data_IF_465525029121
#
_entry.id   IF_465525029121
#
_cell.length_a   1.000
_cell.length_b   1.000
_cell.length_c   1.000
_cell.angle_alpha   90.00
_cell.angle_beta   90.00
_cell.angle_gamma   90.00
#
_symmetry.space_group_name_H-M   'P 1'
#
loop_
_entity.id
_entity.type
_entity.pdbx_description
1 polymer ?
#
# COMPACT_ATOMS: atom_id res chain seq x y z
N UNK A 1 -37.96 -32.50 -2.19
CA UNK A 1 -36.57 -31.11 -1.58
C UNK A 1 -37.04 -30.48 -0.30
N UNK A 2 -38.18 -30.35 -0.14
CA UNK A 2 -38.57 -28.87 0.99
C UNK A 2 -37.79 -29.91 2.63
N UNK A 3 -37.64 -31.02 2.42
CA UNK A 3 -36.65 -31.56 4.16
C UNK A 3 -35.81 -31.27 4.80
N UNK A 4 -34.55 -31.26 3.52
CA UNK A 4 -33.38 -31.10 3.40
C UNK A 4 -32.32 -29.36 4.09
N UNK A 5 -33.64 -28.52 4.34
CA UNK A 5 -33.66 -27.14 4.91
C UNK A 5 -33.65 -26.72 5.82
N UNK A 6 -34.33 -27.74 6.26
CA UNK A 6 -34.71 -27.79 8.22
C UNK A 6 -33.80 -27.97 9.08
N UNK A 7 -32.55 -28.91 8.16
CA UNK A 7 -30.90 -28.92 8.96
C UNK A 7 -30.26 -27.85 8.88
N UNK A 8 -30.17 -26.71 8.35
CA UNK A 8 -29.39 -25.63 7.73
C UNK A 8 -29.89 -24.56 8.62
N UNK A 9 -30.36 -24.82 9.54
CA UNK A 9 -30.57 -23.39 10.86
C UNK A 9 -29.85 -23.32 11.58
N UNK A 10 -28.92 -21.70 11.45
CA UNK A 10 -27.84 -22.18 12.63
C UNK A 10 -28.59 -21.41 13.68
N UNK A 11 -27.76 -22.08 14.91
CA UNK A 11 -27.98 -22.08 16.34
C UNK A 11 -28.65 -20.66 16.45
N UNK A 12 -28.35 -19.67 16.64
CA UNK A 12 -28.61 -18.54 16.70
C UNK A 12 -29.78 -17.86 16.53
N UNK A 13 -30.80 -18.59 14.82
CA UNK A 13 -31.58 -18.49 14.61
C UNK A 13 -32.94 -19.37 15.34
N UNK A 14 -32.57 -20.63 16.17
CA UNK A 14 -33.46 -21.29 16.89
C UNK A 14 -33.55 -20.72 18.10
N UNK A 15 -32.39 -19.96 18.81
CA UNK A 15 -32.09 -19.48 19.95
C UNK A 15 -33.09 -17.99 20.26
N UNK A 16 -32.58 -17.47 18.46
CA UNK A 16 -33.78 -16.04 18.32
C UNK A 16 -35.39 -16.46 18.48
N UNK A 17 -35.74 -17.86 17.87
CA UNK A 17 -37.08 -17.99 18.05
C UNK A 17 -37.47 -18.10 19.28
N UNK A 18 -36.36 -18.72 20.22
CA UNK A 18 -36.72 -19.76 21.75
C UNK A 18 -36.69 -18.33 22.61
N UNK A 19 -36.11 -17.13 22.43
CA UNK A 19 -36.16 -15.89 22.97
C UNK A 19 -37.17 -14.84 22.22
N UNK A 20 -38.14 -15.19 21.27
CA UNK A 20 -38.89 -14.05 20.98
C UNK A 20 -38.22 -12.99 20.35
N UNK A 21 -36.90 -13.04 19.83
CA UNK A 21 -36.31 -12.17 19.04
C UNK A 21 -36.72 -12.29 17.34
N UNK A 22 -36.91 -11.18 16.68
CA UNK A 22 -37.60 -11.36 15.27
C UNK A 22 -36.60 -11.83 14.26
N UNK A 23 -35.20 -11.45 14.65
CA UNK A 23 -34.40 -11.45 13.80
C UNK A 23 -32.83 -12.30 14.76
N UNK A 24 -31.97 -13.13 14.06
CA UNK A 24 -30.64 -13.91 14.71
C UNK A 24 -30.05 -12.64 14.57
N UNK A 25 -30.14 -11.51 14.05
CA UNK A 25 -29.10 -10.57 14.43
C UNK A 25 -29.41 -9.69 15.78
N UNK A 26 -30.30 -9.53 16.37
CA UNK A 26 -30.67 -9.72 17.89
C UNK A 26 -28.79 -9.62 18.89
N UNK A 27 -28.63 -11.32 18.98
CA UNK A 27 -27.45 -12.00 18.98
C UNK A 27 -26.14 -11.06 18.69
N UNK A 28 -26.33 -10.82 17.27
CA UNK A 28 -25.00 -9.56 17.34
C UNK A 28 -24.60 -8.73 17.83
N UNK A 29 -25.97 -7.46 18.09
CA UNK A 29 -25.90 -6.63 19.24
C UNK A 29 -25.73 -6.77 20.52
N UNK A 30 -26.16 -7.81 20.93
CA UNK A 30 -26.13 -8.01 22.15
C UNK A 30 -24.82 -8.49 22.49
N UNK A 31 -23.72 -9.17 21.63
CA UNK A 31 -22.39 -9.34 21.53
C UNK A 31 -21.43 -7.98 21.46
N UNK A 32 -22.09 -7.18 21.01
CA UNK A 32 -21.35 -5.81 20.45
C UNK A 32 -21.17 -5.23 22.26
N UNK A 33 -22.66 -4.93 22.30
CA UNK A 33 -23.25 -4.59 23.98
C UNK A 33 -22.16 -4.92 24.82
N UNK A 34 -22.08 -6.62 25.08
CA UNK A 34 -21.43 -7.38 26.29
C UNK A 34 -19.67 -6.85 26.29
N UNK A 35 -19.50 -6.81 24.88
CA UNK A 35 -17.86 -6.13 24.62
C UNK A 35 -17.80 -4.26 24.89
N UNK A 36 -18.51 -3.82 24.67
CA UNK A 36 -18.34 -2.27 24.69
C UNK A 36 -19.72 -1.67 25.56
N UNK A 37 -20.41 -1.85 26.15
CA UNK A 37 -21.15 -1.51 26.63
C UNK A 37 -21.97 -0.48 26.81
N UNK A 38 -22.04 0.35 25.30
CA UNK A 38 -22.41 1.20 24.98
C UNK A 38 -23.88 1.59 25.36
N UNK A 39 -24.98 0.62 25.35
CA UNK A 39 -26.16 0.93 25.63
C UNK A 39 -27.31 1.42 27.07
N UNK A 40 -26.20 0.68 28.12
CA UNK A 40 -26.91 0.82 29.33
C UNK A 40 -26.76 2.20 29.88
N UNK A 41 -25.72 3.19 29.68
CA UNK A 41 -25.76 4.67 29.86
C UNK A 41 -26.46 5.54 28.91
N UNK A 42 -27.07 4.97 28.02
CA UNK A 42 -27.63 5.72 26.54
C UNK A 42 -29.05 5.70 26.62
N UNK A 43 -29.31 7.25 26.45
CA UNK A 43 -30.68 8.15 26.72
C UNK A 43 -30.95 8.09 25.11
N UNK A 44 -30.52 8.15 24.28
CA UNK A 44 -31.09 8.31 22.59
C UNK A 44 -30.40 7.38 22.06
N UNK A 45 -30.77 6.41 20.94
CA UNK A 45 -30.49 5.46 20.14
C UNK A 45 -31.09 5.89 18.76
N UNK A 46 -30.60 5.75 17.71
CA UNK A 46 -31.07 5.51 16.71
C UNK A 46 -30.38 4.47 15.94
N UNK A 47 -31.37 3.69 15.24
CA UNK A 47 -31.42 2.73 14.24
C UNK A 47 -31.44 2.30 13.35
N UNK A 48 -30.57 2.42 12.61
CA UNK A 48 -30.71 2.53 10.71
C UNK A 48 -30.52 1.51 10.10
N UNK A 49 -31.65 1.19 9.02
CA UNK A 49 -31.63 -0.14 8.55
C UNK A 49 -32.38 -1.17 9.58
N UNK A 50 -33.52 -0.47 10.45
CA UNK A 50 -33.98 -1.25 11.53
C UNK A 50 -34.64 -2.64 11.55
N UNK A 51 -35.01 -2.53 10.45
CA UNK A 51 -36.02 -3.51 9.77
C UNK A 51 -35.43 -5.05 9.86
N UNK A 52 -36.04 -5.68 10.21
CA UNK A 52 -37.77 -5.96 11.08
C UNK A 52 -37.58 -5.44 12.54
N UNK A 53 -36.91 -4.88 13.23
CA UNK A 53 -37.00 -4.27 14.70
C UNK A 53 -36.03 -5.43 15.68
N UNK A 54 -35.09 -6.26 15.32
CA UNK A 54 -34.19 -7.12 15.91
C UNK A 54 -33.63 -6.56 16.85
N UNK A 55 -32.54 -5.40 16.16
CA UNK A 55 -31.70 -4.18 17.13
C UNK A 55 -32.57 -3.67 17.78
N UNK A 56 -33.42 -2.99 17.61
CA UNK A 56 -34.77 -1.99 18.58
C UNK A 56 -35.41 -2.64 19.94
N UNK A 57 -35.47 -4.37 19.91
CA UNK A 57 -35.82 -5.72 20.99
C UNK A 57 -34.55 -5.34 21.88
N UNK A 58 -33.55 -5.21 21.39
CA UNK A 58 -32.48 -5.44 22.14
C UNK A 58 -31.99 -3.85 22.88
N UNK A 59 -32.20 -3.08 22.12
CA UNK A 59 -31.98 -1.53 22.95
C UNK A 59 -32.96 -1.44 23.84
N UNK A 60 -34.26 -1.96 23.25
CA UNK A 60 -35.88 -1.58 24.29
C UNK A 60 -35.43 -2.50 25.65
N UNK A 61 -34.13 -3.18 25.52
CA UNK A 61 -34.45 -4.44 26.84
C UNK A 61 -33.24 -3.43 28.12
N UNK A 62 -31.92 -3.08 27.27
CA UNK A 62 -30.46 -3.40 27.70
C UNK A 62 -30.63 -1.24 27.82
N UNK A 63 -31.38 -0.51 26.88
CA UNK A 63 -31.23 0.63 27.44
C UNK A 63 -32.65 1.40 28.77
N UNK A 64 -31.50 2.28 29.52
CA UNK A 64 -33.12 2.67 30.46
C UNK A 64 -34.52 2.80 29.78
N UNK A 65 -35.39 2.91 30.91
CA UNK A 65 -37.37 2.83 30.54
C UNK A 65 -37.41 4.16 29.80
N UNK A 66 -36.74 5.73 30.73
CA UNK A 66 -36.86 6.57 30.11
C UNK A 66 -36.50 7.29 28.45
N UNK A 67 -35.35 6.32 28.27
CA UNK A 67 -34.47 6.55 26.79
C UNK A 67 -35.85 6.39 25.70
N UNK A 68 -34.65 7.14 24.47
CA UNK A 68 -35.61 7.05 23.30
C UNK A 68 -34.81 6.83 22.10
N UNK A 69 -35.53 5.67 21.59
CA UNK A 69 -35.28 4.67 21.04
C UNK A 69 -36.35 5.14 19.25
N UNK A 70 -35.14 5.42 18.17
CA UNK A 70 -36.03 5.64 17.33
C UNK A 70 -35.53 4.35 16.23
N UNK A 71 -36.18 3.82 15.56
CA UNK A 71 -35.53 3.02 14.73
C UNK A 71 -36.03 3.86 12.96
N UNK A 72 -35.30 3.36 11.99
CA UNK A 72 -35.76 3.97 10.56
C UNK A 72 -35.51 2.99 9.33
N UNK A 73 -36.05 2.78 8.66
CA UNK A 73 -36.29 2.02 7.88
C UNK A 73 -37.15 2.44 6.37
N UNK A 74 -36.22 1.84 5.31
CA UNK A 74 -37.24 2.00 3.80
C UNK A 74 -38.57 0.93 3.84
N UNK A 75 -38.79 -0.35 4.81
CA UNK A 75 -39.42 -0.91 5.01
C UNK A 75 -40.32 -0.68 6.50
N UNK A 76 -41.38 -1.13 6.72
CA UNK A 76 -42.19 -1.05 7.47
C UNK A 76 -41.45 -1.92 8.70
N UNK A 77 -41.31 -1.16 9.83
CA UNK A 77 -40.93 -1.79 11.31
C UNK A 77 -41.83 -2.19 12.12
N UNK A 78 -42.72 -3.63 12.28
CA UNK A 78 -43.47 -4.01 13.15
C UNK A 78 -43.44 -3.23 14.75
N UNK A 79 -44.11 -2.55 15.35
CA UNK A 79 -44.19 -1.92 16.84
C UNK A 79 -43.95 -2.50 17.33
N UNK A 80 -42.52 -2.20 18.22
CA UNK A 80 -41.68 -2.39 19.49
C UNK A 80 -41.85 -1.63 20.41
N UNK A 81 -42.46 -2.04 21.69
CA UNK A 81 -43.15 -1.25 22.41
C UNK A 81 -41.55 -0.83 23.04
N UNK A 82 -41.90 0.73 23.50
CA UNK A 82 -40.53 2.20 23.77
C UNK A 82 -40.22 2.33 22.93
N UNK A 83 -40.35 2.06 21.55
CA UNK A 83 -39.49 2.74 20.46
C UNK A 83 -40.54 3.45 19.44
N UNK A 84 -39.84 4.25 18.88
CA UNK A 84 -40.36 5.09 17.85
C UNK A 84 -40.19 5.10 16.43
N UNK A 85 -40.74 4.26 15.60
CA UNK A 85 -40.28 3.72 14.18
C UNK A 85 -40.74 4.85 12.97
N UNK A 86 -39.92 5.23 12.27
CA UNK A 86 -40.36 5.40 10.95
C UNK A 86 -40.08 4.81 9.51
N UNK A 87 -41.22 4.58 8.83
CA UNK A 87 -40.42 4.42 7.53
C UNK A 87 -40.00 5.62 6.43
N UNK A 88 -38.82 5.39 5.95
CA UNK A 88 -37.61 6.79 5.71
C UNK A 88 -36.68 6.36 5.22
N UNK A 89 -36.34 7.12 3.61
CA UNK A 89 -35.01 6.67 2.90
C UNK A 89 -33.92 7.94 4.16
N UNK A 90 -33.06 6.85 4.65
CA UNK A 90 -32.05 7.43 5.19
C UNK A 90 -31.11 8.58 4.48
N UNK A 91 -31.16 8.76 3.24
CA UNK A 91 -30.21 9.37 2.32
C UNK A 91 -31.14 10.68 2.53
N UNK A 92 -32.41 10.78 2.47
CA UNK A 92 -33.07 12.13 2.18
C UNK A 92 -33.14 13.20 3.71
N UNK A 93 -33.46 14.37 3.23
CA UNK A 93 -33.37 15.22 4.25
C UNK A 93 -34.73 15.31 5.24
N UNK A 94 -35.65 14.91 4.82
CA UNK A 94 -37.00 14.39 5.52
C UNK A 94 -36.74 13.36 6.93
N UNK A 95 -35.89 12.68 6.77
CA UNK A 95 -35.41 11.43 7.63
C UNK A 95 -34.60 12.65 8.71
N UNK A 96 -33.51 13.27 8.79
CA UNK A 96 -33.13 14.04 9.35
C UNK A 96 -34.37 15.08 10.14
N UNK A 97 -35.45 15.32 9.38
CA UNK A 97 -36.12 16.72 10.09
C UNK A 97 -37.16 15.40 11.05
N UNK A 98 -37.44 14.43 10.50
CA UNK A 98 -38.04 13.47 11.19
C UNK A 98 -37.73 13.01 12.81
N UNK A 99 -36.40 12.53 12.86
CA UNK A 99 -35.06 11.99 13.97
C UNK A 99 -35.12 13.61 14.80
N UNK A 100 -34.62 14.64 14.51
CA UNK A 100 -34.51 15.97 14.77
C UNK A 100 -35.70 16.16 15.79
N UNK A 101 -37.11 15.88 15.18
CA UNK A 101 -38.27 16.46 15.94
C UNK A 101 -38.52 15.13 17.29
N UNK A 102 -38.36 14.14 16.57
CA UNK A 102 -38.82 13.34 18.04
C UNK A 102 -37.23 13.45 19.16
N UNK A 103 -36.24 13.09 18.63
CA UNK A 103 -35.30 13.48 20.11
C UNK A 103 -35.30 15.12 20.53
N UNK A 104 -35.94 15.68 19.70
CA UNK A 104 -36.07 17.72 20.53
C UNK A 104 -34.77 18.53 20.21
N UNK A 105 -34.47 18.56 21.60
CA UNK A 105 -33.05 19.25 22.59
C UNK A 105 -31.81 18.42 22.70
N UNK A 106 -32.25 17.05 22.58
CA UNK A 106 -31.51 15.82 22.91
C UNK A 106 -30.15 15.56 21.98
N UNK A 107 -29.54 15.10 21.89
CA UNK A 107 -28.29 14.32 20.55
C UNK A 107 -28.10 12.82 20.77
N UNK A 108 -27.83 12.47 19.77
CA UNK A 108 -28.17 11.02 20.17
C UNK A 108 -26.84 10.42 20.90
N UNK A 109 -26.61 9.77 21.63
CA UNK A 109 -25.51 8.81 22.19
C UNK A 109 -25.27 7.68 21.09
N UNK A 110 -26.19 7.09 20.26
CA UNK A 110 -25.54 5.56 19.86
C UNK A 110 -26.32 5.81 18.49
N UNK A 111 -25.71 5.93 17.26
CA UNK A 111 -26.26 5.48 16.05
C UNK A 111 -25.76 4.27 15.35
N UNK A 112 -26.81 3.48 14.81
CA UNK A 112 -26.30 1.83 14.66
C UNK A 112 -27.29 1.67 13.40
N UNK A 113 -26.19 0.98 12.71
CA UNK A 113 -26.61 0.65 11.41
C UNK A 113 -25.88 -1.09 11.06
N UNK A 114 -27.25 -2.14 10.94
CA UNK A 114 -27.23 -3.27 10.58
C UNK A 114 -27.85 -3.33 8.58
N UNK A 115 -27.88 -2.27 8.26
CA UNK A 115 -28.12 -2.12 6.71
C UNK A 115 -26.67 -2.78 5.41
N UNK A 116 -27.83 -3.89 4.87
CA UNK A 116 -26.71 -4.58 4.33
C UNK A 116 -27.76 -4.48 2.48
N UNK A 117 -27.31 -4.25 1.06
CA UNK A 117 -28.04 -4.21 0.32
C UNK A 117 -28.45 -5.79 -0.28
N UNK A 118 -29.45 -6.56 -1.33
CA UNK A 118 -30.15 -7.57 -1.84
C UNK A 118 -29.01 -7.99 -1.97
N UNK A 119 -28.52 -8.85 -1.28
CA UNK A 119 -26.97 -9.44 -2.08
C UNK A 119 -27.93 -10.82 -3.13
N UNK A 120 -27.15 -10.81 -3.67
CA UNK A 120 -26.85 -11.97 -5.02
C UNK A 120 -26.90 -12.08 -6.46
N UNK A 121 -26.50 -10.39 -6.80
CA UNK A 121 -26.04 -9.93 -8.14
C UNK A 121 -24.53 -10.39 -8.44
N UNK A 122 -23.49 -9.52 -8.06
CA UNK A 122 -22.30 -9.71 -8.35
C UNK A 122 -21.35 -9.05 -7.21
N UNK A 123 -20.59 -10.13 -6.75
CA UNK A 123 -20.33 -9.36 -5.03
C UNK A 123 -19.19 -7.81 -5.01
N UNK A 124 -18.56 -7.88 -6.44
CA UNK A 124 -18.60 -6.30 -6.44
C UNK A 124 -19.23 -5.38 -6.44
N UNK A 125 -20.50 -5.18 -7.20
CA UNK A 125 -21.88 -4.56 -6.98
C UNK A 125 -22.22 -4.63 -5.42
N UNK A 126 -22.52 -5.24 -5.13
CA UNK A 126 -22.91 -5.71 -3.93
C UNK A 126 -22.07 -5.11 -2.50
N UNK A 127 -21.10 -5.40 -2.76
CA UNK A 127 -20.19 -4.74 -1.85
C UNK A 127 -19.66 -3.34 -1.73
N UNK A 128 -20.06 -2.71 -3.26
CA UNK A 128 -19.66 -1.25 -3.05
C UNK A 128 -21.17 -0.38 -2.68
N UNK A 129 -22.13 -1.29 -3.24
CA UNK A 129 -23.38 -0.64 -2.65
C UNK A 129 -24.00 -0.35 -1.19
N UNK A 130 -22.86 -1.58 -0.54
CA UNK A 130 -22.99 -1.67 0.91
C UNK A 130 -21.79 -0.17 1.72
N UNK A 131 -21.05 -0.67 0.97
CA UNK A 131 -20.49 0.88 0.91
C UNK A 131 -20.86 2.13 1.22
N UNK A 132 -21.44 2.14 0.04
CA UNK A 132 -21.95 3.61 0.06
C UNK A 132 -23.30 4.09 1.26
N UNK A 133 -24.18 2.90 1.37
CA UNK A 133 -24.96 2.71 2.05
C UNK A 133 -24.33 2.81 3.91
N UNK A 134 -23.11 2.30 3.96
CA UNK A 134 -22.38 2.74 5.13
C UNK A 134 -21.69 4.14 5.45
N UNK A 135 -21.83 4.91 4.35
CA UNK A 135 -21.30 6.36 4.14
C UNK A 135 -22.09 7.17 4.62
N UNK A 136 -23.12 6.97 4.01
CA UNK A 136 -24.58 7.59 3.50
C UNK A 136 -25.12 7.51 5.73
N UNK A 137 -25.32 6.23 6.07
CA UNK A 137 -25.53 5.89 7.39
C UNK A 137 -24.38 7.24 8.74
N UNK A 138 -23.49 7.05 8.03
CA UNK A 138 -22.02 7.83 9.13
C UNK A 138 -22.46 9.39 8.52
N UNK A 139 -22.85 9.78 7.54
CA UNK A 139 -23.34 11.34 7.37
C UNK A 139 -24.37 11.50 7.84
N UNK A 140 -25.73 10.90 8.13
CA UNK A 140 -26.70 10.90 8.41
C UNK A 140 -25.79 10.92 10.29
N UNK A 141 -25.33 9.80 10.81
CA UNK A 141 -24.61 10.05 12.30
C UNK A 141 -24.20 11.52 12.55
N UNK A 142 -23.14 11.66 11.96
CA UNK A 142 -22.43 12.82 12.07
C UNK A 142 -23.56 14.51 12.63
N UNK A 143 -24.67 14.47 11.77
CA UNK A 143 -25.35 15.14 12.12
C UNK A 143 -26.51 15.05 13.04
N UNK A 144 -26.55 13.57 13.93
CA UNK A 144 -27.27 13.96 14.82
C UNK A 144 -26.68 13.53 16.21
N UNK A 145 -25.37 12.77 16.07
CA UNK A 145 -24.47 12.35 17.31
C UNK A 145 -23.70 13.29 18.30
N UNK A 146 -23.98 13.47 19.31
CA UNK A 146 -23.23 13.84 20.00
C UNK A 146 -21.62 13.84 20.32
N UNK A 147 -20.92 14.67 20.75
CA UNK A 147 -19.50 14.55 21.18
C UNK A 147 -19.45 13.54 22.27
N UNK A 148 -18.19 12.68 21.89
CA UNK A 148 -17.90 11.82 22.79
C UNK A 148 -18.95 10.41 22.09
N UNK A 149 -20.58 10.62 21.41
CA UNK A 149 -20.93 9.49 20.87
C UNK A 149 -20.23 8.51 20.20
N UNK A 150 -21.51 7.32 19.96
CA UNK A 150 -20.72 5.82 19.21
C UNK A 150 -21.41 5.57 18.19
N UNK A 151 -20.60 5.50 16.83
CA UNK A 151 -21.74 4.72 15.91
C UNK A 151 -21.06 3.02 15.48
N UNK A 152 -22.03 2.62 15.49
CA UNK A 152 -22.18 0.90 15.25
C UNK A 152 -22.58 0.90 13.66
N UNK A 153 -21.48 -0.06 13.17
CA UNK A 153 -21.86 -0.12 11.38
C UNK A 153 -21.40 -1.53 10.88
N UNK A 154 -22.25 -2.28 10.41
CA UNK A 154 -22.17 -3.64 9.81
C UNK A 154 -21.18 -3.03 8.05
N UNK A 155 -20.32 -3.30 7.77
CA UNK A 155 -19.34 -3.75 6.71
C UNK A 155 -19.29 -4.61 6.28
N UNK A 156 -18.78 -5.13 4.99
CA UNK A 156 -18.53 -5.96 4.44
C UNK A 156 -16.81 -5.45 4.16
N UNK A 157 -15.94 -7.19 4.68
CA UNK A 157 -14.68 -7.12 3.92
C UNK A 157 -14.33 -7.03 2.29
N UNK A 158 -14.73 -5.81 1.86
CA UNK A 158 -14.15 -5.26 0.33
C UNK A 158 -12.99 -4.21 -0.04
N UNK A 159 -12.49 -4.14 -1.04
CA UNK A 159 -11.91 -3.10 -1.31
C UNK A 159 -12.10 -2.22 -1.36
N UNK A 160 -13.10 -1.43 -0.63
CA UNK A 160 -13.53 -0.15 -0.14
C UNK A 160 -13.06 -0.25 1.63
N UNK A 161 -13.23 -1.00 2.10
CA UNK A 161 -13.34 -1.61 3.73
C UNK A 161 -12.35 -0.70 4.40
N UNK A 162 -11.11 -0.14 3.64
CA UNK A 162 -9.60 0.45 4.51
C UNK A 162 -10.47 1.93 3.80
N UNK A 163 -10.97 1.95 3.06
CA UNK A 163 -11.08 3.47 2.88
C UNK A 163 -12.24 4.06 3.84
N UNK A 164 -12.96 3.07 3.95
CA UNK A 164 -14.58 3.35 5.52
C UNK A 164 -13.72 3.68 6.23
N UNK A 165 -12.36 2.85 6.93
CA UNK A 165 -12.01 2.82 8.13
C UNK A 165 -11.22 4.42 8.15
N UNK A 166 -10.47 4.63 7.60
CA UNK A 166 -9.42 6.08 7.07
C UNK A 166 -10.19 7.19 7.40
N UNK A 167 -12.14 6.68 6.33
CA UNK A 167 -12.63 8.17 6.68
C UNK A 167 -12.64 8.63 7.91
N UNK A 168 -14.03 7.18 8.85
CA UNK A 168 -14.18 7.21 10.03
C UNK A 168 -12.79 7.40 11.25
N UNK A 169 -11.65 7.13 11.09
CA UNK A 169 -10.85 7.61 12.02
C UNK A 169 -10.49 9.36 11.80
N UNK A 170 -11.13 9.75 11.09
CA UNK A 170 -11.24 11.33 10.93
C UNK A 170 -12.11 11.76 11.95
N UNK A 171 -13.02 11.48 11.56
CA UNK A 171 -14.58 11.64 12.67
C UNK A 171 -14.25 11.50 14.43
N UNK A 172 -14.07 9.92 14.36
CA UNK A 172 -14.27 9.44 15.81
C UNK A 172 -12.70 9.32 16.26
N UNK A 173 -12.29 9.13 17.52
CA UNK A 173 -11.21 8.65 18.07
C UNK A 173 -10.56 7.13 17.94
N UNK A 174 -11.79 6.43 18.44
CA UNK A 174 -10.80 4.71 18.19
C UNK A 174 -12.06 4.05 17.26
N UNK A 175 -11.50 3.49 15.76
CA UNK A 175 -12.17 2.52 15.10
C UNK A 175 -12.07 1.62 15.04
N UNK A 176 -12.69 0.68 16.09
CA UNK A 176 -12.32 -0.99 16.07
C UNK A 176 -12.87 -1.79 15.14
N UNK A 177 -12.78 -2.71 14.56
CA UNK A 177 -13.01 -3.97 13.82
C UNK A 177 -13.72 -5.11 14.68
N UNK A 178 -14.93 -5.50 15.17
CA UNK A 178 -15.19 -6.56 15.80
C UNK A 178 -15.67 -7.58 14.62
N UNK A 179 -15.99 -8.54 14.80
CA UNK A 179 -17.08 -9.63 14.09
C UNK A 179 -17.51 -10.72 15.18
N UNK A 180 -18.86 -10.43 15.98
CA UNK A 180 -19.28 -11.32 16.56
C UNK A 180 -19.40 -12.89 16.30
N UNK A 181 -19.53 -13.79 17.07
CA UNK A 181 -19.57 -15.37 16.81
C UNK A 181 -21.30 -15.06 16.38
N UNK A 182 -22.04 -14.30 16.40
CA UNK A 182 -23.76 -14.76 15.65
C UNK A 182 -23.54 -14.07 14.55
N UNK A 183 -22.29 -13.76 13.95
CA UNK A 183 -21.80 -13.87 12.51
C UNK A 183 -21.88 -14.78 12.16
N UNK A 184 -22.16 -15.67 10.92
CA UNK A 184 -21.91 -16.65 9.73
C UNK A 184 -20.26 -16.58 10.11
N UNK A 185 -19.61 -17.75 9.83
CA UNK A 185 -18.15 -17.36 9.27
C UNK A 185 -17.70 -17.54 7.87
N UNK A 186 -18.90 -17.60 7.31
CA UNK A 186 -18.72 -17.80 5.45
C UNK A 186 -19.42 -16.27 5.16
N UNK A 187 -19.82 -15.47 5.93
CA UNK A 187 -20.13 -14.43 5.62
C UNK A 187 -18.79 -13.15 5.72
N UNK A 188 -18.71 -12.14 4.84
CA UNK A 188 -17.81 -11.07 4.77
C UNK A 188 -18.25 -9.82 5.75
N UNK A 189 -19.39 -9.99 6.71
CA UNK A 189 -19.46 -9.04 7.18
C UNK A 189 -18.76 -8.65 8.14
N UNK A 190 -18.25 -7.70 9.05
CA UNK A 190 -17.68 -7.45 10.08
C UNK A 190 -18.30 -6.20 10.44
N UNK A 191 -17.84 -5.73 11.92
CA UNK A 191 -18.59 -4.44 12.12
C UNK A 191 -17.17 -3.88 12.49
N UNK A 192 -17.87 -2.36 12.34
CA UNK A 192 -16.80 -1.13 12.74
C UNK A 192 -17.27 -0.48 14.32
N UNK A 193 -17.00 -0.42 15.00
CA UNK A 193 -17.84 0.34 16.22
C UNK A 193 -16.75 1.49 16.48
N UNK A 194 -17.12 2.74 16.19
CA UNK A 194 -16.91 4.00 16.05
C UNK A 194 -17.26 4.84 17.20
N UNK A 195 -15.83 4.89 18.06
CA UNK A 195 -16.15 5.35 19.83
C UNK A 195 -15.84 7.06 19.33
N UNK A 196 -16.27 7.27 20.58
CA UNK A 196 -15.76 8.72 21.26
C UNK A 196 -15.63 9.57 19.59
N UNK A 197 -17.25 9.99 19.19
CA UNK A 197 -17.11 11.04 18.14
C UNK A 197 -16.48 12.28 17.97
N UNK A 198 -15.71 12.34 17.34
CA UNK A 198 -14.73 14.17 17.86
C UNK A 198 -15.57 15.40 17.81
N UNK A 199 -16.88 15.38 16.88
CA UNK A 199 -17.87 16.26 16.21
C UNK A 199 -16.86 18.08 15.71
N UNK A 200 -15.87 17.33 15.11
CA UNK A 200 -14.99 18.64 14.47
C UNK A 200 -16.57 19.78 14.02
N UNK A 201 -15.60 21.01 14.30
CA UNK A 201 -16.46 22.36 13.67
C UNK A 201 -16.91 22.33 11.90
N UNK A 202 -16.20 21.78 11.21
CA UNK A 202 -15.79 21.68 10.16
C UNK A 202 -15.27 20.25 10.01
N UNK A 203 -16.45 19.45 8.84
CA UNK A 203 -15.95 18.13 8.26
C UNK A 203 -15.65 18.42 6.66
N UNK A 204 -14.43 17.95 6.03
CA UNK A 204 -14.49 17.87 4.88
C UNK A 204 -15.47 17.28 3.93
N UNK A 205 -16.42 17.90 3.17
CA UNK A 205 -17.82 17.30 2.41
C UNK A 205 -16.82 16.01 1.66
N UNK A 206 -15.42 16.05 1.43
CA UNK A 206 -14.96 14.65 0.38
C UNK A 206 -14.69 13.53 1.11
N UNK A 207 -14.95 13.68 2.52
CA UNK A 207 -14.27 12.67 3.92
C UNK A 207 -15.78 11.56 3.27
N UNK A 208 -16.83 12.39 3.25
CA UNK A 208 -18.17 11.81 3.18
C UNK A 208 -19.08 11.25 1.92
N UNK A 209 -18.41 11.69 0.93
CA UNK A 209 -18.41 11.48 -0.59
C UNK A 209 -18.20 10.35 -1.11
N UNK A 210 -18.94 9.61 -1.89
CA UNK A 210 -18.69 8.14 -2.22
C UNK A 210 -17.33 8.29 -3.46
N UNK A 211 -17.66 9.09 -4.27
CA UNK A 211 -17.03 9.53 -5.39
C UNK A 211 -15.38 9.99 -4.96
N UNK A 212 -15.00 10.42 -3.40
CA UNK A 212 -14.10 10.58 -3.48
C UNK A 212 -12.94 9.81 -2.50
N UNK A 213 -13.48 9.10 -1.61
CA UNK A 213 -13.57 7.78 -0.48
C UNK A 213 -13.23 6.82 -1.40
N UNK A 214 -14.11 6.22 -2.37
CA UNK A 214 -13.84 4.91 -3.17
C UNK A 214 -12.91 5.36 -4.35
N UNK A 215 -12.45 6.36 -4.20
CA UNK A 215 -11.21 6.69 -5.98
C UNK A 215 -10.30 5.67 -5.49
N UNK A 216 -9.75 4.80 -6.76
CA UNK A 216 -8.74 3.85 -6.89
C UNK A 216 -7.40 4.19 -6.62
N UNK A 217 -6.95 4.14 -5.03
CA UNK A 217 -5.51 4.60 -5.64
C UNK A 217 -4.39 4.12 -6.44
N UNK A 218 -5.11 2.93 -6.79
CA UNK A 218 -4.19 2.38 -8.62
C UNK A 218 -4.03 3.43 -9.34
N UNK A 219 -5.39 4.41 -9.39
CA UNK A 219 -5.20 5.24 -10.39
C UNK A 219 -4.17 6.76 -10.08
N UNK A 220 -3.96 6.83 -8.82
CA UNK A 220 -2.55 7.82 -8.25
C UNK A 220 -1.40 6.97 -8.31
N UNK A 221 -1.25 5.71 -8.32
CA UNK A 221 -0.32 4.58 -8.28
C UNK A 221 0.69 4.71 -9.56
N UNK A 222 0.13 5.38 -10.69
CA UNK A 222 0.58 5.50 -11.82
C UNK A 222 2.00 6.30 -11.50
N UNK A 223 1.72 7.31 -11.17
CA UNK A 223 2.96 8.21 -10.36
C UNK A 223 3.64 7.51 -9.35
N UNK A 224 3.69 6.65 -8.79
CA UNK A 224 3.84 6.00 -7.34
C UNK A 224 4.51 4.22 -7.37
N UNK A 225 4.37 3.61 -8.81
CA UNK A 225 4.88 2.13 -8.61
C UNK A 225 6.21 2.40 -8.70
N UNK A 226 6.72 1.41 -7.40
CA UNK A 226 8.02 1.62 -6.98
C UNK A 226 9.08 1.53 -8.38
N UNK A 227 10.03 2.51 -9.05
CA UNK A 227 10.07 2.59 -9.71
C UNK A 227 11.47 1.47 -9.90
N UNK A 228 10.80 0.37 -11.07
CA UNK A 228 11.40 -0.74 -11.76
C UNK A 228 12.94 -0.39 -11.75
N UNK A 229 13.81 -0.52 -10.88
CA UNK A 229 15.17 -0.03 -11.20
C UNK A 229 16.56 -1.09 -11.28
N UNK A 230 15.65 -2.60 -11.29
CA UNK A 230 17.02 -3.53 -11.38
C UNK A 230 15.37 -4.60 -11.86
N UNK A 231 16.50 -5.49 -13.04
CA UNK A 231 16.06 -6.62 -13.76
C UNK A 231 15.36 -7.70 -13.12
N UNK A 232 16.15 -7.87 -11.79
CA UNK A 232 15.26 -8.55 -10.85
C UNK A 232 14.09 -8.52 -10.33
N UNK A 233 14.13 -7.39 -10.16
CA UNK A 233 12.26 -7.06 -9.73
C UNK A 233 11.49 -6.69 -10.72
N UNK A 234 12.24 -6.57 -12.07
CA UNK A 234 11.50 -6.83 -13.43
C UNK A 234 10.55 -8.24 -13.82
N UNK A 235 11.65 -9.89 -13.43
CA UNK A 235 11.17 -10.62 -13.22
C UNK A 235 10.41 -11.35 -12.38
N UNK A 236 10.92 -11.11 -11.27
CA UNK A 236 9.64 -11.26 -10.25
C UNK A 236 8.65 -10.58 -9.94
N UNK A 237 8.46 -10.17 -10.65
CA UNK A 237 6.32 -9.65 -11.07
C UNK A 237 6.11 -10.93 -12.05
N UNK A 238 5.65 -12.04 -11.17
CA UNK A 238 4.73 -13.63 -11.65
C UNK A 238 3.69 -12.18 -12.28
N UNK A 239 3.48 -12.80 -13.42
CA UNK A 239 2.01 -12.11 -14.03
C UNK A 239 1.29 -12.56 -13.04
N UNK A 240 0.46 -11.70 -12.07
CA UNK A 240 -0.82 -11.65 -11.37
C UNK A 240 -1.91 -11.94 -12.31
N UNK A 241 -2.62 -12.88 -12.20
CA UNK A 241 -3.68 -13.36 -13.34
C UNK A 241 -4.50 -11.93 -13.50
N UNK A 242 -4.59 -11.28 -15.02
CA UNK A 242 -4.91 -10.48 -15.57
C UNK A 242 -6.66 -10.35 -15.36
N UNK A 243 -7.18 -10.13 -14.71
CA UNK A 243 -8.22 -9.81 -14.49
C UNK A 243 -8.59 -8.24 -15.35
N UNK A 244 -9.97 -8.04 -16.05
CA UNK A 244 -10.13 -7.52 -16.62
C UNK A 244 -9.96 -5.56 -16.31
N UNK A 245 -9.15 -5.16 -15.78
CA UNK A 245 -8.69 -4.35 -14.79
C UNK A 245 -7.72 -3.33 -15.65
N UNK A 246 -7.35 -3.89 -17.08
CA UNK A 246 -6.55 -2.43 -17.69
C UNK A 246 -6.48 -2.40 -19.26
N UNK A 247 -7.97 -1.16 -18.93
CA UNK A 247 -8.73 -0.36 -20.06
C UNK A 247 -8.24 0.98 -19.70
N UNK A 248 -6.54 1.32 -19.85
CA UNK A 248 -6.57 2.28 -20.27
C UNK A 248 -6.78 2.67 -21.40
N UNK A 249 -7.75 3.25 -21.61
CA UNK A 249 -8.81 4.45 -22.88
C UNK A 249 -8.59 3.63 -24.25
N UNK A 250 -7.43 2.79 -24.68
CA UNK A 250 -7.35 2.43 -25.84
C UNK A 250 -7.63 1.29 -26.19
N UNK A 251 -7.65 0.06 -25.96
CA UNK A 251 -8.53 -1.26 -25.76
C UNK A 251 -7.55 -2.13 -26.62
N UNK A 252 -5.74 -1.58 -26.59
CA UNK A 252 -4.88 -2.66 -27.50
C UNK A 252 -4.09 -3.54 -25.80
N UNK A 253 -4.77 -4.64 -25.90
CA UNK A 253 -4.08 -5.98 -25.02
C UNK A 253 -1.90 -5.86 -25.74
N UNK A 254 -2.20 -5.40 -27.01
CA UNK A 254 -0.95 -5.72 -27.65
C UNK A 254 -0.22 -4.09 -28.19
N UNK A 255 0.44 -3.98 -27.85
CA UNK A 255 1.16 -2.67 -27.69
C UNK A 255 2.79 -3.05 -28.27
N UNK A 256 2.76 -1.82 -29.40
CA UNK A 256 4.00 -1.37 -30.17
C UNK A 256 4.64 -0.18 -29.88
N UNK A 257 5.78 -0.24 -29.54
CA UNK A 257 6.79 1.06 -29.44
C UNK A 257 8.12 0.99 -30.28
N UNK A 258 8.43 2.10 -31.02
CA UNK A 258 9.73 2.05 -31.42
C UNK A 258 10.45 2.05 -30.80
N UNK A 259 11.70 1.32 -31.55
CA UNK A 259 12.97 1.02 -30.39
C UNK A 259 13.95 2.25 -30.44
N UNK A 260 13.88 3.52 -31.36
CA UNK A 260 14.36 4.54 -30.89
C UNK A 260 14.14 4.99 -29.50
N UNK A 261 12.93 5.24 -29.82
CA UNK A 261 12.24 5.77 -28.31
C UNK A 261 12.47 4.91 -26.84
N UNK A 262 12.61 3.58 -26.79
CA UNK A 262 13.10 2.71 -25.77
C UNK A 262 14.68 3.21 -25.70
N UNK A 263 15.33 3.31 -26.43
CA UNK A 263 16.80 3.51 -26.70
C UNK A 263 17.03 4.95 -26.10
N UNK A 264 16.22 5.70 -26.35
CA UNK A 264 16.57 7.44 -25.87
C UNK A 264 15.83 7.81 -24.58
N UNK A 265 15.15 6.50 -24.42
CA UNK A 265 14.02 6.44 -22.91
C UNK A 265 14.62 7.07 -21.85
N UNK A 266 14.40 7.63 -20.71
CA UNK A 266 15.01 7.29 -19.22
C UNK A 266 14.58 6.66 -18.33
N UNK A 267 13.46 5.77 -18.83
CA UNK A 267 12.91 4.54 -17.93
C UNK A 267 12.86 3.31 -18.77
N UNK A 268 13.87 2.69 -19.06
CA UNK A 268 13.71 1.61 -19.78
C UNK A 268 12.74 -0.24 -19.65
N UNK A 269 13.04 0.18 -18.63
CA UNK A 269 12.23 -1.48 -18.20
C UNK A 269 10.86 -0.73 -17.66
N UNK A 270 9.95 0.24 -17.86
CA UNK A 270 8.66 0.39 -17.99
C UNK A 270 8.19 0.26 -19.41
N UNK A 271 9.15 0.27 -20.02
CA UNK A 271 8.85 -0.04 -21.85
C UNK A 271 9.24 -1.71 -22.01
N UNK A 272 9.48 -2.65 -21.24
CA UNK A 272 10.11 -3.78 -21.11
C UNK A 272 8.55 -4.59 -20.53
N UNK A 273 8.28 -3.52 -19.53
CA UNK A 273 6.97 -3.78 -18.39
C UNK A 273 5.86 -3.86 -19.33
N UNK A 274 5.15 -2.88 -19.84
CA UNK A 274 4.46 -2.79 -20.90
C UNK A 274 4.10 -2.78 -22.10
N UNK A 275 4.99 -3.17 -23.14
CA UNK A 275 5.31 -3.03 -24.61
C UNK A 275 5.53 -4.60 -25.16
N UNK A 276 5.07 -5.11 -25.87
CA UNK A 276 5.14 -6.54 -26.04
C UNK A 276 6.37 -6.81 -27.18
N UNK A 277 6.45 -5.36 -28.55
CA UNK A 277 7.05 -5.71 -29.65
C UNK A 277 7.77 -4.42 -29.48
N UNK A 278 9.30 -3.91 -30.24
CA UNK A 278 9.55 -3.07 -30.80
C UNK A 278 10.04 -3.06 -32.11
N UNK A 279 9.32 -2.02 -32.67
CA UNK A 279 9.21 -1.45 -34.21
C UNK A 279 10.73 -0.77 -34.61
N UNK A 280 11.65 -1.59 -34.73
CA UNK A 280 13.18 -0.98 -35.83
C UNK A 280 12.60 0.20 -36.76
N UNK A 281 12.90 1.68 -36.33
CA UNK A 281 12.57 2.56 -36.71
C UNK A 281 13.09 3.18 -37.74
N UNK A 282 13.39 3.87 -38.79
CA UNK A 282 14.07 4.02 -39.84
C UNK A 282 15.23 5.09 -38.67
N UNK A 283 14.92 6.10 -37.64
CA UNK A 283 15.74 6.77 -36.92
C UNK A 283 16.29 5.65 -35.89
N UNK A 284 16.23 4.34 -35.72
CA UNK A 284 17.12 3.09 -35.27
C UNK A 284 18.22 2.98 -36.33
N UNK A 285 17.76 2.66 -37.31
CA UNK A 285 18.57 2.44 -38.20
C UNK A 285 19.64 3.34 -38.96
N UNK A 286 19.70 4.66 -39.12
CA UNK A 286 20.36 5.77 -39.63
C UNK A 286 21.42 6.56 -38.22
N UNK A 287 20.43 6.55 -37.20
CA UNK A 287 21.38 6.87 -35.86
C UNK A 287 21.74 6.20 -35.39
N UNK A 288 21.17 4.99 -34.61
CA UNK A 288 21.72 4.10 -33.68
C UNK A 288 23.28 2.76 -34.01
N UNK A 289 22.37 2.34 -35.15
CA UNK A 289 23.09 1.29 -36.01
C UNK A 289 24.59 1.93 -36.27
N UNK A 290 24.72 3.03 -37.17
CA UNK A 290 25.87 3.57 -36.86
C UNK A 290 26.72 3.91 -36.14
N UNK A 291 26.40 4.10 -35.32
CA UNK A 291 27.01 4.28 -33.54
C UNK A 291 27.37 2.74 -32.98
N UNK A 292 26.33 2.15 -32.85
CA UNK A 292 26.59 0.95 -32.15
C UNK A 292 25.64 -0.35 -32.96
N UNK A 293 26.74 -1.36 -33.36
CA UNK A 293 26.63 -2.43 -34.28
C UNK A 293 25.47 -3.24 -33.23
N UNK A 294 24.10 -3.80 -33.97
CA UNK A 294 23.48 -4.45 -33.38
C UNK A 294 23.92 -5.74 -33.21
N UNK A 295 23.45 -6.26 -32.71
CA UNK A 295 23.93 -7.87 -32.27
C UNK A 295 22.80 -8.47 -32.96
N UNK A 296 23.25 -9.94 -33.66
CA UNK A 296 22.77 -10.64 -34.42
C UNK A 296 21.09 -11.21 -33.92
N UNK A 297 21.29 -11.45 -32.60
CA UNK A 297 19.72 -11.90 -32.18
C UNK A 297 18.77 -10.61 -31.97
N UNK A 298 19.53 -9.24 -32.30
CA UNK A 298 18.44 -8.33 -31.92
C UNK A 298 16.94 -8.08 -32.61
N UNK A 299 17.23 -8.79 -33.61
CA UNK A 299 16.05 -8.72 -34.81
C UNK A 299 14.97 -9.82 -33.62
N UNK A 300 14.87 -11.15 -33.12
CA UNK A 300 14.53 -11.71 -32.75
C UNK A 300 13.71 -11.08 -31.06
N UNK A 301 14.94 -10.51 -30.76
CA UNK A 301 14.41 -9.98 -29.38
C UNK A 301 13.24 -8.98 -28.90
N UNK A 302 13.18 -8.32 -30.15
CA UNK A 302 12.58 -7.06 -30.19
C UNK A 302 11.04 -7.59 -30.84
N UNK A 303 11.10 -8.48 -31.40
CA UNK A 303 9.66 -9.06 -32.05
C UNK A 303 8.53 -9.30 -30.57
N UNK A 304 9.09 -10.54 -30.14
CA UNK A 304 8.44 -10.78 -28.79
C UNK A 304 9.44 -10.68 -27.55
N UNK A 305 9.26 -9.43 -26.88
CA UNK A 305 9.64 -8.88 -25.68
C UNK A 305 8.73 -9.81 -24.57
N UNK A 306 7.65 -10.79 -24.37
CA UNK A 306 7.22 -10.82 -23.36
C UNK A 306 7.45 -12.50 -23.20
N UNK A 307 8.13 -12.96 -23.92
CA UNK A 307 8.98 -14.40 -24.30
C UNK A 307 10.28 -14.70 -23.98
N UNK A 308 10.94 -13.57 -23.52
CA UNK A 308 12.10 -13.22 -23.46
C UNK A 308 12.80 -13.40 -22.18
N UNK A 309 14.08 -14.14 -22.04
CA UNK A 309 14.31 -14.65 -20.36
C UNK A 309 15.60 -13.64 -20.19
N UNK A 310 16.09 -14.07 -18.92
CA UNK A 310 17.22 -12.47 -18.12
C UNK A 310 18.07 -12.45 -18.95
N UNK A 311 18.68 -13.51 -19.73
CA UNK A 311 20.33 -13.33 -21.14
C UNK A 311 19.66 -12.26 -21.94
N UNK A 312 18.27 -11.97 -22.81
CA UNK A 312 18.04 -11.53 -23.74
C UNK A 312 17.99 -10.14 -23.36
N UNK A 313 17.03 -10.22 -21.91
CA UNK A 313 16.81 -8.66 -21.21
C UNK A 313 18.04 -8.25 -21.03
N UNK A 314 18.88 -8.70 -20.45
CA UNK A 314 20.26 -8.02 -19.95
C UNK A 314 20.86 -7.95 -21.65
N UNK A 315 20.79 -8.64 -22.71
CA UNK A 315 21.90 -7.82 -24.04
C UNK A 315 21.09 -6.53 -24.35
N UNK A 316 19.85 -6.59 -24.18
CA UNK A 316 19.47 -5.33 -25.04
C UNK A 316 19.63 -4.03 -24.16
N UNK A 317 19.51 -4.36 -22.77
CA UNK A 317 20.10 -3.33 -21.79
C UNK A 317 21.47 -2.77 -21.93
N UNK A 318 22.27 -3.89 -21.62
CA UNK A 318 23.73 -3.48 -22.03
C UNK A 318 24.27 -3.03 -23.66
N UNK A 319 23.28 -3.30 -24.90
CA UNK A 319 23.37 -2.67 -25.93
C UNK A 319 22.86 -1.34 -25.93
N UNK A 320 21.72 -0.64 -25.31
CA UNK A 320 21.07 0.56 -25.04
C UNK A 320 22.33 1.49 -23.70
N UNK A 321 22.59 0.72 -23.36
CA UNK A 321 23.91 1.36 -22.41
C UNK A 321 25.27 1.55 -23.35
N UNK A 322 25.37 0.80 -23.82
CA UNK A 322 26.83 0.83 -24.93
C UNK A 322 27.01 2.27 -25.71
N UNK A 323 25.37 2.21 -26.39
CA UNK A 323 24.70 3.20 -27.62
C UNK A 323 24.74 4.62 -26.37
N UNK A 324 24.70 4.65 -25.37
CA UNK A 324 24.29 6.02 -24.44
C UNK A 324 25.70 6.35 -24.16
N UNK A 325 26.98 5.47 -23.96
CA UNK A 325 27.96 5.83 -23.34
C UNK A 325 28.32 6.67 -24.34
N UNK A 326 28.54 6.23 -25.86
CA UNK A 326 29.30 6.25 -26.81
C UNK A 326 28.56 7.97 -27.18
N UNK A 327 27.47 7.96 -27.20
CA UNK A 327 26.45 9.41 -27.80
C UNK A 327 26.91 10.77 -26.38
N UNK A 328 27.55 10.56 -25.22
CA UNK A 328 28.18 10.73 -24.19
C UNK A 328 29.22 11.03 -24.47
N UNK A 329 30.35 10.34 -24.96
CA UNK A 329 31.43 10.48 -24.90
C UNK A 329 31.58 11.36 -26.36
N UNK A 330 30.70 11.37 -27.27
CA UNK A 330 30.75 12.32 -28.81
C UNK A 330 30.39 13.72 -28.41
N UNK A 331 29.57 13.73 -27.47
CA UNK A 331 29.06 15.12 -27.25
C UNK A 331 29.97 15.65 -26.01
N UNK A 332 30.59 14.93 -25.11
CA UNK A 332 31.93 15.45 -24.72
C UNK A 332 32.94 15.66 -25.54
N UNK A 333 33.47 15.31 -26.45
CA UNK A 333 34.27 15.35 -27.55
C UNK A 333 33.97 16.89 -27.92
N UNK A 334 32.66 16.95 -28.64
CA UNK A 334 32.35 18.37 -29.03
C UNK A 334 32.77 19.52 -28.57
N UNK A 335 31.83 19.32 -26.98
CA UNK A 335 32.00 20.60 -26.08
C UNK A 335 33.27 20.76 -25.60
N UNK A 336 34.43 19.70 -25.62
CA UNK A 336 35.65 20.16 -25.97
C UNK A 336 36.59 20.73 -26.49
N UNK A 337 36.00 20.58 -27.63
CA UNK A 337 36.56 20.95 -29.21
C UNK A 337 36.36 22.48 -29.13
N UNK A 338 34.62 22.65 -28.93
CA UNK A 338 33.80 24.05 -28.50
C UNK A 338 34.54 24.59 -27.90
N UNK A 339 35.12 24.30 -26.40
CA UNK A 339 35.59 25.15 -25.17
C UNK A 339 37.18 25.61 -26.39
N UNK A 340 37.59 24.50 -26.24
CA UNK A 340 39.39 24.99 -27.20
C UNK A 340 39.44 25.59 -28.53
N UNK A 341 38.67 26.05 -28.69
CA UNK A 341 37.73 27.21 -29.85
C UNK A 341 37.38 28.80 -29.18
N UNK A 342 36.98 28.70 -28.22
CA UNK A 342 36.68 30.28 -27.52
C UNK A 342 38.07 30.44 -26.44
N UNK A 343 38.80 29.49 -26.00
CA UNK A 343 39.99 30.33 -25.47
C UNK A 343 41.24 30.98 -25.94
N UNK A 344 41.62 32.47 -26.17
CA UNK A 344 42.50 32.77 -26.81
C UNK A 344 43.46 32.83 -25.21
N UNK A 345 45.17 32.37 -26.27
CA UNK A 345 46.61 31.64 -25.38
C UNK A 345 46.86 32.97 -24.63
N UNK A 346 46.19 32.33 -22.78
CA UNK A 346 47.15 33.02 -21.85
C UNK A 346 48.79 33.23 -21.13
N UNK A 347 48.98 34.01 -21.01
CA UNK A 347 50.62 34.55 -20.51
C UNK A 347 50.78 33.68 -19.82
N UNK A 348 52.33 33.51 -19.93
CA UNK A 348 53.03 32.64 -18.78
C UNK A 348 52.80 32.79 -17.47
N UNK A 349 52.24 33.52 -16.90
CA UNK A 349 52.25 34.02 -15.51
C UNK A 349 50.57 33.16 -14.98
N UNK A 350 49.79 33.32 -15.68
CA UNK A 350 48.36 32.65 -15.51
C UNK A 350 48.93 31.60 -15.93
N UNK A 351 49.51 30.68 -16.41
CA UNK A 351 49.71 28.80 -16.27
C UNK A 351 50.35 28.93 -15.15
N UNK A 352 51.39 29.59 -14.44
CA UNK A 352 52.18 29.39 -13.53
C UNK A 352 50.60 28.90 -11.90
N UNK A 353 49.72 30.14 -11.93
CA UNK A 353 49.24 29.97 -11.19
C UNK A 353 48.03 29.21 -11.24
N UNK A 354 47.82 28.78 -12.21
CA UNK A 354 46.60 27.77 -12.69
C UNK A 354 47.41 26.25 -11.99
N UNK A 355 48.63 25.57 -12.03
CA UNK A 355 49.44 24.82 -11.89
C UNK A 355 49.06 24.64 -10.14
N UNK A 356 49.87 25.57 -9.63
CA UNK A 356 49.92 25.64 -8.84
C UNK A 356 48.68 25.47 -7.83
N UNK A 357 47.68 26.10 -8.03
CA UNK A 357 45.85 25.65 -7.80
C UNK A 357 45.68 24.32 -8.19
N UNK A 358 46.19 23.68 -8.93
CA UNK A 358 45.82 22.46 -9.55
C UNK A 358 46.47 21.45 -8.48
N UNK A 359 47.65 21.64 -8.46
CA UNK A 359 48.55 21.09 -7.15
C UNK A 359 48.29 20.70 -6.02
N UNK A 360 47.70 21.80 -5.72
CA UNK A 360 46.90 22.04 -4.13
C UNK A 360 45.54 21.47 -3.89
N UNK A 361 44.95 21.33 -5.24
CA UNK A 361 43.46 20.43 -5.08
C UNK A 361 43.57 18.97 -5.65
N UNK A 362 44.63 18.62 -6.09
CA UNK A 362 45.60 17.24 -5.81
C UNK A 362 45.72 16.79 -4.84
N UNK A 363 46.68 17.48 -4.33
CA UNK A 363 47.05 17.28 -2.54
C UNK A 363 45.84 17.02 -1.80
N UNK A 364 44.72 17.92 -1.71
CA UNK A 364 43.35 17.95 -1.25
C UNK A 364 42.60 16.86 -1.18
N UNK A 365 42.80 16.12 -2.77
CA UNK A 365 41.84 15.04 -2.93
C UNK A 365 42.67 13.62 -2.25
N UNK A 366 44.46 13.74 -2.49
CA UNK A 366 44.98 12.75 -2.03
C UNK A 366 44.87 12.75 -0.34
N UNK A 367 44.25 13.51 0.55
CA UNK A 367 44.41 13.77 1.60
C UNK A 367 42.91 12.83 1.92
N UNK A 368 41.69 13.08 1.37
CA UNK A 368 40.41 12.86 1.32
C UNK A 368 40.34 11.03 1.20
N UNK A 369 41.40 11.07 -0.22
CA UNK A 369 41.44 9.52 -0.39
C UNK A 369 41.78 8.41 0.80
N UNK A 370 42.93 9.09 1.50
CA UNK A 370 43.53 7.99 2.51
C UNK A 370 42.68 8.21 3.42
N UNK A 371 41.58 9.49 4.34
CA UNK A 371 40.40 9.52 5.04
C UNK A 371 39.75 8.55 4.99
N UNK A 372 39.32 8.49 3.25
CA UNK A 372 38.20 7.22 3.42
C UNK A 372 38.77 6.08 3.34
N UNK A 373 39.83 5.68 2.83
CA UNK A 373 40.61 4.17 3.24
C UNK A 373 40.93 4.03 4.95
N UNK A 374 40.92 4.43 5.44
CA UNK A 374 41.54 4.53 7.32
C UNK A 374 40.07 4.79 7.82
N UNK A 375 38.95 4.99 7.57
CA UNK A 375 37.29 4.76 8.16
C UNK A 375 37.37 3.81 7.45
N UNK A 376 37.28 3.24 6.48
CA UNK A 376 37.03 1.75 5.96
C UNK A 376 38.03 0.86 6.52
N UNK A 377 38.66 0.89 6.80
CA UNK A 377 39.56 -0.31 7.62
C UNK A 377 39.67 -0.12 9.22
N UNK A 378 39.38 0.60 9.63
CA UNK A 378 38.46 1.26 11.50
C UNK A 378 37.01 0.71 10.97
N UNK A 379 35.84 0.53 10.03
CA UNK A 379 35.05 -0.54 10.26
C UNK A 379 35.03 -1.86 10.25
N UNK A 380 36.00 -2.22 9.39
CA UNK A 380 36.43 -3.76 9.09
C UNK A 380 36.69 -4.38 10.23
N UNK A 381 37.87 -3.44 10.92
CA UNK A 381 37.90 -3.80 12.21
C UNK A 381 37.13 -4.04 13.30
N UNK A 382 35.95 -2.82 13.60
CA UNK A 382 35.08 -3.17 14.43
C UNK A 382 34.00 -4.11 13.75
N UNK A 383 34.19 -4.37 12.97
CA UNK A 383 33.10 -5.77 12.34
C UNK A 383 33.87 -6.81 12.37
N UNK A 384 35.21 -6.93 12.57
CA UNK A 384 35.63 -8.45 13.05
C UNK A 384 35.94 -8.50 14.62
N UNK A 385 35.74 -7.58 15.37
CA UNK A 385 35.98 -7.26 16.65
C UNK A 385 34.37 -8.09 16.96
N UNK A 386 33.58 -7.50 17.12
CA UNK A 386 32.19 -7.70 16.97
C UNK A 386 31.38 -8.80 16.40
N UNK A 387 32.31 -9.73 15.34
CA UNK A 387 32.14 -11.09 15.59
C UNK A 387 32.48 -11.98 16.18
N UNK A 388 34.09 -11.57 17.07
CA UNK A 388 34.68 -12.27 17.32
C UNK A 388 33.79 -12.72 18.66
N UNK A 389 33.55 -11.24 19.27
CA UNK A 389 32.81 -10.91 20.37
C UNK A 389 31.57 -11.91 20.51
N UNK A 390 30.69 -12.30 19.03
CA UNK A 390 29.35 -12.75 19.21
C UNK A 390 30.54 -14.13 19.14
N UNK A 391 31.37 -14.83 18.26
CA UNK A 391 31.53 -15.80 18.71
C UNK A 391 31.62 -16.56 19.95
N UNK A 392 32.41 -15.91 20.95
CA UNK A 392 33.03 -16.15 22.09
C UNK A 392 31.47 -16.14 23.16
N UNK A 393 30.52 -15.40 22.82
CA UNK A 393 29.04 -15.77 23.38
C UNK A 393 28.28 -16.74 22.60
N UNK A 394 28.35 -16.64 21.65
CA UNK A 394 27.98 -18.43 21.16
C UNK A 394 28.09 -19.26 21.71
N UNK A 395 29.92 -19.17 22.03
CA UNK A 395 30.28 -20.73 22.87
C UNK A 395 30.01 -20.90 24.30
N UNK A 396 29.93 -19.47 24.84
CA UNK A 396 29.30 -19.73 26.07
C UNK A 396 28.10 -19.90 26.50
N UNK A 397 27.22 -20.01 25.49
CA UNK A 397 25.35 -20.49 25.70
C UNK A 397 25.63 -21.68 25.55
N UNK A 398 26.72 -22.40 24.75
CA UNK A 398 26.42 -23.80 24.48
C UNK A 398 26.38 -24.53 25.94
N UNK A 399 27.48 -23.96 26.84
CA UNK A 399 27.60 -24.51 27.97
C UNK A 399 26.29 -24.70 29.39
N UNK A 400 25.43 -23.91 28.87
CA UNK A 400 24.00 -23.43 29.84
C UNK A 400 23.02 -23.84 29.27
N UNK A 401 22.41 -25.30 29.11
CA UNK A 401 21.67 -25.72 28.97
C UNK A 401 20.50 -25.93 30.11
N UNK A 402 19.25 -25.14 29.78
CA UNK A 402 17.79 -24.91 30.54
C UNK A 402 17.80 -23.96 30.81
N UNK A 403 17.13 -23.02 30.28
CA UNK A 403 15.97 -21.78 30.75
C UNK A 403 15.62 -21.12 29.34
N UNK A 404 14.02 -21.27 29.18
CA UNK A 404 13.45 -20.71 28.46
C UNK A 404 13.59 -18.86 28.04
N UNK A 405 14.31 -18.76 26.76
CA UNK A 405 14.79 -17.42 26.02
C UNK A 405 13.25 -16.61 25.18
N UNK A 406 13.18 -15.59 26.33
CA UNK A 406 12.45 -14.71 25.41
C UNK A 406 13.03 -13.53 24.47
N UNK A 407 13.10 -13.54 23.25
CA UNK A 407 13.70 -12.69 22.13
C UNK A 407 13.41 -10.79 22.68
N UNK A 408 14.20 -10.34 22.81
CA UNK A 408 13.63 -9.06 22.47
C UNK A 408 13.62 -8.40 21.11
N UNK A 409 12.56 -7.98 20.81
CA UNK A 409 11.85 -7.37 19.53
C UNK A 409 13.04 -6.15 18.84
N UNK A 410 13.73 -5.77 20.25
CA UNK A 410 14.77 -4.47 19.23
C UNK A 410 15.83 -5.52 18.63
N UNK A 411 16.35 -6.62 18.87
CA UNK A 411 17.45 -7.16 18.54
C UNK A 411 17.35 -7.87 17.32
N UNK A 412 16.05 -8.37 17.21
CA UNK A 412 15.49 -8.96 15.70
C UNK A 412 15.49 -7.74 14.51
N UNK A 413 15.11 -6.71 15.23
CA UNK A 413 15.24 -5.24 14.28
C UNK A 413 16.36 -5.02 13.75
N UNK A 414 17.87 -5.37 14.30
CA UNK A 414 19.25 -4.91 13.94
C UNK A 414 19.43 -6.27 13.28
N UNK A 415 18.87 -7.24 13.18
CA UNK A 415 19.46 -8.24 12.55
C UNK A 415 18.82 -8.17 11.07
N UNK A 416 17.35 -7.44 10.93
CA UNK A 416 16.90 -7.64 9.34
C UNK A 416 17.81 -6.04 8.96
N UNK A 417 18.15 -4.98 9.13
CA UNK A 417 18.99 -4.46 8.84
C UNK A 417 20.36 -4.75 8.26
N UNK A 418 21.05 -6.07 8.87
CA UNK A 418 22.24 -6.68 8.32
C UNK A 418 22.08 -7.58 7.47
N UNK A 419 21.13 -8.21 6.85
CA UNK A 419 20.48 -8.78 6.05
C UNK A 419 20.16 -8.08 4.71
N UNK A 420 19.76 -6.95 4.84
CA UNK A 420 19.62 -6.30 3.73
C UNK A 420 21.04 -4.96 2.53
N UNK A 421 22.35 -5.41 3.79
CA UNK A 421 23.24 -5.03 3.07
C UNK A 421 24.20 -6.11 2.11
N UNK A 422 24.25 -7.40 1.92
CA UNK A 422 24.68 -8.61 1.02
C UNK A 422 24.18 -8.42 -0.32
N UNK A 423 23.31 -6.69 -0.62
CA UNK A 423 23.29 -6.61 -2.38
C UNK A 423 24.12 -5.64 -2.75
N UNK A 424 25.41 -5.32 -2.13
CA UNK A 424 26.30 -4.36 -3.21
C UNK A 424 27.53 -5.16 -3.01
N UNK A 425 27.59 -6.73 -3.15
CA UNK A 425 28.36 -7.37 -3.56
C UNK A 425 28.75 -7.94 -5.86
N UNK A 426 27.95 -6.95 -6.45
CA UNK A 426 27.79 -7.24 -7.58
C UNK A 426 27.84 -6.21 -8.46
N UNK A 427 29.43 -5.35 -8.15
CA UNK A 427 30.02 -4.77 -9.19
C UNK A 427 31.33 -4.70 -9.63
N UNK A 428 31.72 -5.08 -11.14
CA UNK A 428 32.91 -5.16 -11.07
C UNK A 428 33.63 -4.01 -10.63
N UNK A 429 34.59 -4.14 -10.00
CA UNK A 429 35.94 -3.07 -9.80
C UNK A 429 37.39 -3.79 -9.63
N UNK A 430 37.11 -5.16 -9.03
CA UNK A 430 38.08 -6.02 -8.64
C UNK A 430 38.87 -6.63 -9.67
N UNK A 431 38.83 -6.74 -10.85
CA UNK A 431 39.78 -7.53 -11.57
C UNK A 431 40.87 -7.07 -12.14
N UNK A 432 41.14 -5.59 -12.43
CA UNK A 432 42.34 -4.68 -12.56
C UNK A 432 43.47 -4.33 -11.97
N UNK A 433 43.15 -4.25 -10.66
CA UNK A 433 43.83 -3.86 -9.77
C UNK A 433 45.17 -5.16 -9.19
N UNK A 434 44.57 -6.30 -9.31
CA UNK A 434 45.19 -7.70 -9.24
C UNK A 434 45.97 -8.46 -10.20
N UNK A 435 46.59 -7.68 -11.19
CA UNK A 435 47.12 -8.03 -12.05
C UNK A 435 48.72 -7.15 -11.66
N UNK A 436 48.71 -6.15 -11.14
CA UNK A 436 49.54 -5.20 -10.98
C UNK A 436 50.59 -5.18 -9.94
N UNK A 437 49.66 -5.94 -8.90
CA UNK A 437 50.54 -6.04 -7.34
C UNK A 437 51.33 -7.64 -7.44
N UNK A 438 50.27 -8.57 -8.62
CA UNK A 438 51.09 -9.91 -8.81
C UNK A 438 52.30 -9.84 -9.17
N UNK A 439 52.69 -8.94 -10.96
CA UNK A 439 53.66 -8.31 -10.92
C UNK A 439 55.24 -7.53 -10.22
N UNK A 440 54.66 -6.95 -9.20
CA UNK A 440 54.97 -6.55 -7.95
C UNK A 440 55.98 -7.13 -6.94
N UNK A 441 55.33 -8.58 -6.40
CA UNK A 441 55.74 -9.75 -5.78
C UNK A 441 56.49 -10.34 -6.84
N UNK A 442 56.25 -10.96 -7.61
CA UNK A 442 57.12 -11.39 -8.04
C UNK A 442 58.46 -11.19 -8.77
N UNK A 443 58.40 -9.87 -8.68
CA UNK A 443 60.08 -9.00 -9.14
C UNK A 443 60.63 -9.20 -7.33
N UNK A 444 59.97 -8.92 -6.16
CA UNK A 444 60.59 -9.43 -5.26
C UNK A 444 61.21 -10.82 -4.87
N UNK A 445 60.72 -11.50 -5.35
CA UNK A 445 60.85 -13.16 -5.13
C UNK A 445 62.21 -13.61 -6.37
N UNK A 446 62.74 -12.56 -7.01
CA UNK A 446 63.86 -13.29 -7.99
C UNK A 446 65.12 -12.11 -7.55
N UNK A 447 65.11 -11.56 -5.99
CA UNK A 447 66.10 -11.01 -5.24
C UNK A 447 66.33 -11.39 -4.12
N UNK A 448 65.89 -12.91 -3.36
CA UNK A 448 66.70 -13.47 -1.92
C UNK A 448 66.80 -14.69 -2.96
#
# INVERSE_FOLDING_TARGET
>A
KKEKAKDRLDKYYIMAKEHNYRSRAAFKLIQLNRKYNFLSKSKVLIDLCAAPGGWLQIAAKYMPISSIKIGIDLDPIPHVKGCVTFQCDITTPKCISLIKKEIKHFEADVVLNDGAPNVGAQWSKDAYGQAELVLAACKLATQVLKKGGTFVTKVFRSKDYNALIWAFNHLFKKVEPFKPAASRSNSAETFLVCLEYKKPDHIDPKILDPKHIFEDIDTLEEGSKKKINSLKKLLEQKHSRIGYDDLDGSGAFYKEEKLSVFMKSLEPYKFLTKCHRFVIDEECKEEIFNVVKPPASLESIVDDLKVLGRSDLTLLLKYRSKYLRQVQKRRAKENKERKLAEEKPLTKEEIEKENEEALEKALQEKKKQAMKKERKQNEIQKKSEYLQKMSIMTSVNVMNNDDEISFDPRTFAKLQQVENLDELHDSDASSELDEEQKKELAKQQEYE
#
